data_IF_463459790706
#
_entry.id   IF_463459790706
#
_cell.length_a   1.000
_cell.length_b   1.000
_cell.length_c   1.000
_cell.angle_alpha   90.00
_cell.angle_beta   90.00
_cell.angle_gamma   90.00
#
_symmetry.space_group_name_H-M   'P 1'
#
loop_
_entity.id
_entity.type
_entity.pdbx_description
1 polymer ?
#
# COMPACT_ATOMS: atom_id res chain seq x y z
N UNK A 1 -23.81 -4.48 13.30
CA UNK A 1 -22.33 -4.08 13.00
C UNK A 1 -22.16 -5.02 11.80
N UNK A 2 -22.05 -4.90 10.61
CA UNK A 2 -22.35 -5.98 9.42
C UNK A 2 -20.81 -5.63 8.50
N UNK A 3 -20.50 -6.77 7.97
CA UNK A 3 -18.94 -7.00 7.88
C UNK A 3 -18.80 -6.66 6.24
N UNK A 4 -20.01 -5.61 5.94
CA UNK A 4 -19.66 -4.06 4.45
C UNK A 4 -18.64 -3.71 4.61
N UNK A 5 -18.55 -2.73 6.03
CA UNK A 5 -17.99 -2.00 6.46
C UNK A 5 -16.06 -2.08 6.19
N UNK A 6 -15.85 -3.28 6.43
CA UNK A 6 -14.30 -3.85 6.17
C UNK A 6 -13.81 -3.46 4.84
N UNK A 7 -14.46 -4.24 3.71
CA UNK A 7 -14.12 -3.46 2.00
C UNK A 7 -13.77 -2.27 1.96
N UNK A 8 -14.76 -1.60 2.63
CA UNK A 8 -14.72 -0.17 2.67
C UNK A 8 -13.50 0.50 3.22
N UNK A 9 -13.34 0.13 4.39
CA UNK A 9 -11.85 0.66 5.09
C UNK A 9 -10.65 0.55 4.53
N UNK A 10 -11.01 -1.04 3.66
CA UNK A 10 -9.55 -1.40 3.43
C UNK A 10 -9.15 -0.79 1.49
N UNK A 11 -10.18 -0.22 0.88
CA UNK A 11 -10.29 0.72 -0.10
C UNK A 11 -10.04 1.67 0.36
N UNK A 12 -10.55 2.53 1.59
CA UNK A 12 -10.10 4.00 1.93
C UNK A 12 -8.59 3.90 2.22
N UNK A 13 -8.44 2.98 2.93
CA UNK A 13 -6.47 2.58 3.43
C UNK A 13 -5.70 2.63 1.87
N UNK A 14 -6.23 1.71 0.88
CA UNK A 14 -5.58 1.60 -0.28
C UNK A 14 -5.62 2.82 -1.28
N UNK A 15 -6.35 3.97 -1.15
CA UNK A 15 -6.25 5.09 -1.65
C UNK A 15 -5.25 5.96 -1.06
N UNK A 16 -5.52 6.32 -0.03
CA UNK A 16 -4.89 6.81 1.40
C UNK A 16 -2.93 6.30 0.97
N UNK A 17 -2.59 4.68 0.85
CA UNK A 17 -1.52 4.48 0.62
C UNK A 17 -1.17 4.69 -0.64
N UNK A 18 -1.81 4.44 -1.63
CA UNK A 18 -1.61 5.12 -3.03
C UNK A 18 -0.88 6.57 -3.27
N UNK A 19 -1.82 7.16 -2.69
CA UNK A 19 -1.44 8.67 -2.70
C UNK A 19 -0.19 8.94 -2.10
N UNK A 20 0.53 8.13 -1.03
CA UNK A 20 1.32 8.77 -0.30
C UNK A 20 2.45 7.96 -0.98
N UNK A 21 2.41 6.40 -2.03
CA UNK A 21 3.12 6.27 -2.66
C UNK A 21 3.49 6.88 -4.15
N UNK A 22 2.03 7.66 -4.50
CA UNK A 22 2.67 8.84 -5.84
C UNK A 22 3.38 10.08 -4.85
N UNK A 23 3.18 10.61 -3.66
CA UNK A 23 4.44 11.31 -3.33
C UNK A 23 5.77 10.78 -3.22
N UNK A 24 5.88 9.50 -2.83
CA UNK A 24 7.06 9.09 -2.49
C UNK A 24 7.77 9.09 -4.24
N UNK A 25 6.96 8.62 -5.14
CA UNK A 25 7.98 8.35 -6.69
C UNK A 25 8.05 9.57 -6.53
N UNK A 26 7.40 10.99 -6.15
CA UNK A 26 8.01 12.51 -7.11
C UNK A 26 8.54 13.14 -5.82
N UNK A 27 9.29 12.38 -5.13
CA UNK A 27 10.38 12.84 -3.68
C UNK A 27 11.56 12.03 -4.42
N UNK A 28 12.58 13.18 -4.86
CA UNK A 28 14.09 13.20 -5.49
C UNK A 28 15.04 13.63 -4.16
N UNK A 29 14.79 12.57 -3.05
CA UNK A 29 15.79 12.38 -2.12
C UNK A 29 16.98 12.02 -1.87
N UNK A 30 17.81 11.68 -3.33
CA UNK A 30 18.95 11.43 -3.87
C UNK A 30 19.98 13.24 -3.99
N UNK A 31 18.83 13.87 -4.80
CA UNK A 31 19.07 15.11 -5.44
C UNK A 31 20.00 16.03 -4.92
N UNK A 32 19.92 16.40 -3.96
CA UNK A 32 20.25 17.21 -2.22
C UNK A 32 21.35 16.61 -1.96
N UNK A 33 21.52 15.33 -1.85
CA UNK A 33 23.35 14.14 -1.59
C UNK A 33 23.87 14.72 -2.69
N UNK A 34 23.57 14.34 -4.01
CA UNK A 34 24.74 14.53 -5.28
C UNK A 34 24.88 16.20 -5.69
N UNK A 35 24.19 16.91 -4.72
CA UNK A 35 24.81 18.30 -5.23
C UNK A 35 25.57 19.04 -4.19
N UNK A 36 25.34 18.15 -2.89
CA UNK A 36 27.21 18.20 -1.76
C UNK A 36 27.78 17.64 -2.38
N UNK A 37 27.68 16.37 -2.92
CA UNK A 37 28.57 15.72 -3.16
C UNK A 37 29.93 16.19 -4.58
N UNK A 38 29.13 17.13 -5.26
CA UNK A 38 30.08 17.70 -6.43
C UNK A 38 30.11 19.16 -6.06
N UNK A 39 30.19 19.84 -4.87
CA UNK A 39 30.21 20.94 -4.32
C UNK A 39 31.82 20.41 -3.04
N UNK A 40 32.25 18.99 -2.39
CA UNK A 40 32.80 18.76 -1.67
C UNK A 40 34.24 18.65 -2.37
N UNK A 41 35.00 19.50 -2.21
CA UNK A 41 36.37 18.96 -2.92
C UNK A 41 37.65 17.98 -1.65
N UNK A 42 37.86 17.11 -2.99
CA UNK A 42 38.67 16.16 -2.67
C UNK A 42 38.26 14.55 -2.43
N UNK A 43 39.30 13.56 -2.65
CA UNK A 43 38.87 12.66 -3.30
C UNK A 43 38.08 11.68 -2.47
N UNK A 44 38.73 12.02 -1.17
CA UNK A 44 37.73 10.88 -0.24
C UNK A 44 36.41 11.50 0.19
N UNK A 45 35.89 12.76 0.98
CA UNK A 45 34.93 13.42 1.52
C UNK A 45 34.10 13.18 -0.49
N UNK A 46 34.34 13.33 -1.43
CA UNK A 46 33.73 13.35 -2.37
C UNK A 46 32.96 11.79 -2.69
N UNK A 47 33.53 11.03 -3.13
CA UNK A 47 33.40 9.26 -3.20
C UNK A 47 32.99 9.06 -1.51
N UNK A 48 32.66 9.40 -0.10
CA UNK A 48 31.83 9.03 0.99
C UNK A 48 30.31 9.86 0.46
N UNK A 49 30.14 11.10 -0.33
CA UNK A 49 28.81 11.66 -0.61
C UNK A 49 28.24 10.70 -1.41
N UNK A 50 28.77 10.16 -2.83
CA UNK A 50 28.68 9.87 -3.26
C UNK A 50 27.91 8.36 -3.50
N UNK A 51 28.74 7.77 -2.31
CA UNK A 51 28.26 6.48 -1.22
C UNK A 51 27.29 6.74 -0.56
N UNK A 52 26.93 7.50 0.04
CA UNK A 52 25.82 8.40 0.50
C UNK A 52 24.65 8.59 -0.96
N UNK A 53 25.05 9.44 -1.39
CA UNK A 53 23.95 9.10 -2.37
C UNK A 53 23.20 7.98 -2.96
N UNK A 54 24.13 7.00 -3.04
CA UNK A 54 23.87 5.23 -3.77
C UNK A 54 22.78 4.87 -2.56
N UNK A 55 23.27 4.53 -1.29
CA UNK A 55 23.02 4.08 -0.60
C UNK A 55 21.49 4.47 -0.20
N UNK A 56 21.67 5.68 -0.03
CA UNK A 56 20.33 6.30 0.06
C UNK A 56 19.15 5.97 -1.07
N UNK A 57 19.32 6.17 -2.34
CA UNK A 57 18.77 6.17 -3.65
C UNK A 57 18.56 4.61 -3.33
N UNK A 58 19.24 3.59 -2.93
CA UNK A 58 18.98 2.01 -2.86
C UNK A 58 17.49 1.88 -2.04
N UNK A 59 18.10 2.36 -0.16
CA UNK A 59 17.21 2.55 0.47
C UNK A 59 15.40 2.78 0.07
N UNK A 60 15.83 3.95 -0.27
CA UNK A 60 14.43 4.75 -0.66
C UNK A 60 13.77 4.05 -2.52
N UNK A 61 14.48 3.39 -3.11
CA UNK A 61 13.58 2.64 -3.61
C UNK A 61 13.17 1.36 -3.45
N UNK A 62 13.80 0.72 -2.30
CA UNK A 62 13.69 -0.55 -1.42
C UNK A 62 12.23 -0.08 -1.04
N UNK A 63 12.21 0.82 0.25
CA UNK A 63 11.06 2.08 0.80
C UNK A 63 9.89 1.84 -0.35
N UNK A 64 10.07 2.73 -1.04
CA UNK A 64 9.12 2.82 -2.07
C UNK A 64 8.25 1.46 -2.69
N UNK A 65 9.05 -0.02 -3.81
CA UNK A 65 8.55 -1.22 -3.20
C UNK A 65 7.51 -1.64 -2.37
N UNK A 66 8.01 -1.42 -1.35
CA UNK A 66 7.61 -2.02 -0.28
C UNK A 66 6.22 -1.02 -0.01
N UNK A 67 6.25 0.06 0.06
CA UNK A 67 5.16 0.73 -0.06
C UNK A 67 4.10 0.36 -0.86
N UNK A 68 4.48 -0.06 -2.28
CA UNK A 68 3.53 -0.28 -3.54
C UNK A 68 2.88 -1.71 -2.92
N UNK A 69 3.81 -2.61 -2.66
CA UNK A 69 3.28 -3.83 -1.91
C UNK A 69 2.28 -4.11 -0.91
N UNK A 70 2.27 -3.31 -0.18
CA UNK A 70 1.10 -2.63 0.98
C UNK A 70 -0.02 -2.70 0.58
N UNK A 71 0.12 -1.39 -0.58
CA UNK A 71 -0.88 -1.03 -1.31
C UNK A 71 -1.74 -1.87 -2.39
N UNK A 72 -0.70 -2.87 -2.65
CA UNK A 72 -1.42 -4.23 -3.58
C UNK A 72 -2.31 -5.10 -2.67
N UNK A 73 -1.65 -4.85 -1.38
CA UNK A 73 -2.23 -6.46 -0.55
C UNK A 73 -3.45 -6.05 -0.06
N UNK A 74 -3.63 -4.83 0.13
CA UNK A 74 -4.81 -3.92 0.69
C UNK A 74 -6.26 -3.76 -0.22
N UNK A 75 -5.95 -4.20 -1.47
CA UNK A 75 -6.46 -4.31 -2.52
C UNK A 75 -6.70 -5.43 -2.60
N UNK A 76 -5.91 -6.80 -2.59
CA UNK A 76 -6.26 -7.88 -2.67
C UNK A 76 -7.41 -8.30 -1.50
N UNK A 77 -6.80 -7.94 -0.44
CA UNK A 77 -7.81 -7.77 0.93
C UNK A 77 -9.10 -7.29 0.52
N UNK A 78 -9.46 -6.19 0.38
CA UNK A 78 -10.47 -5.96 -0.15
C UNK A 78 -11.33 -6.78 -1.09
N UNK A 79 -10.72 -7.12 -1.93
CA UNK A 79 -11.61 -7.98 -3.18
C UNK A 79 -11.88 -9.35 -2.56
N UNK A 80 -11.03 -9.80 -1.76
CA UNK A 80 -10.93 -11.34 -1.08
C UNK A 80 -12.47 -11.25 -0.10
N UNK A 81 -12.72 -10.23 0.98
CA UNK A 81 -13.47 -9.47 1.65
C UNK A 81 -14.95 -10.04 0.85
N UNK A 82 -14.98 -9.55 -0.29
CA UNK A 82 -15.97 -8.74 -0.91
C UNK A 82 -16.74 -10.29 -1.41
N UNK A 83 -16.01 -11.26 -1.68
CA UNK A 83 -15.84 -12.54 -2.77
C UNK A 83 -16.58 -13.23 -1.32
N UNK A 84 -15.83 -13.33 -0.16
CA UNK A 84 -16.38 -14.12 0.90
C UNK A 84 -18.36 -13.45 1.18
N UNK A 85 -18.45 -12.20 1.54
CA UNK A 85 -19.44 -12.16 1.55
C UNK A 85 -20.65 -12.18 0.31
N UNK A 86 -20.25 -12.23 -0.78
CA UNK A 86 -20.67 -12.64 -1.80
C UNK A 86 -21.32 -13.93 -1.64
N UNK A 87 -20.22 -14.79 -1.51
CA UNK A 87 -20.61 -16.84 -1.24
C UNK A 87 -21.73 -16.54 0.20
N UNK A 88 -21.25 -16.10 1.36
CA UNK A 88 -21.89 -16.16 2.43
C UNK A 88 -23.83 -15.76 1.95
N UNK A 89 -23.92 -14.60 1.27
CA UNK A 89 -25.21 -14.31 1.31
C UNK A 89 -26.22 -14.95 0.39
N UNK A 90 -24.84 -16.22 -0.70
CA UNK A 90 -25.63 -17.17 -2.01
C UNK A 90 -25.97 -18.53 -0.97
N UNK A 91 -25.77 -18.16 0.19
CA UNK A 91 -25.83 -19.70 0.93
C UNK A 91 -27.25 -19.68 1.74
N UNK A 92 -27.55 -18.62 2.25
CA UNK A 92 -28.97 -18.50 3.07
C UNK A 92 -30.03 -17.95 2.00
N UNK A 93 -30.96 -18.92 1.90
CA UNK A 93 -32.41 -18.89 1.08
C UNK A 93 -32.64 -17.14 1.50
N UNK A 94 -33.10 -16.48 0.39
CA UNK A 94 -33.55 -14.81 1.09
C UNK A 94 -35.08 -15.15 1.30
N UNK A 95 -35.70 -16.32 1.48
CA UNK A 95 -37.09 -16.51 2.15
C UNK A 95 -36.91 -16.67 3.33
N UNK A 96 -37.65 -16.39 4.12
CA UNK A 96 -38.05 -16.30 5.59
C UNK A 96 -38.53 -17.61 5.52
N UNK A 97 -37.90 -18.52 6.46
CA UNK A 97 -39.01 -19.78 6.38
C UNK A 97 -40.42 -20.04 7.09
N UNK A 98 -40.94 -19.68 6.42
CA UNK A 98 -42.16 -20.16 6.85
C UNK A 98 -42.48 -21.13 7.20
N UNK A 99 -42.61 -21.16 8.60
CA UNK A 99 -42.57 -21.89 9.49
C UNK A 99 -44.26 -22.81 9.40
N UNK A 100 -45.11 -23.34 8.69
CA UNK A 100 -46.05 -24.10 8.70
C UNK A 100 -46.01 -25.19 10.02
N UNK A 101 -47.19 -24.85 11.24
CA UNK A 101 -46.79 -25.50 12.35
C UNK A 101 -48.28 -26.50 11.81
N UNK A 102 -48.16 -27.89 12.48
CA UNK A 102 -48.76 -28.73 11.97
C UNK A 102 -50.16 -28.77 12.34
N UNK A 103 -51.15 -29.26 11.46
CA UNK A 103 -52.48 -28.71 11.61
C UNK A 103 -53.49 -30.33 12.03
#
# INVERSE_FOLDING_TARGET
MGFTTVPETLRGARSAAGEKVGSLRGADCAEPVGRVAGAVQGGSAAAAAAHCQDALSTTFTEWRAEAQRLTDHLGVAADRYQQGDHAAAGVFPSAAPTMHGPR
#
